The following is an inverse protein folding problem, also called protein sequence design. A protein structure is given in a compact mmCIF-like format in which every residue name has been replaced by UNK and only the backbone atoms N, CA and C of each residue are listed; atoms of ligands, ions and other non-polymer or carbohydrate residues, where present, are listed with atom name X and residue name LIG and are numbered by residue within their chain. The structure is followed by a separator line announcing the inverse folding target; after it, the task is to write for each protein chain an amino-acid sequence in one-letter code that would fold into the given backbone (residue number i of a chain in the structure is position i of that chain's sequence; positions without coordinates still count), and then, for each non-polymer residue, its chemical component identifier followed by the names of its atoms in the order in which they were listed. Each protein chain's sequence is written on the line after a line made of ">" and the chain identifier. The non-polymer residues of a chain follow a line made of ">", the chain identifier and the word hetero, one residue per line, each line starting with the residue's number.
data_IF_188201940551
#
_entry.id   IF_188201940551
#
_cell.length_a   1.000
_cell.length_b   1.000
_cell.length_c   1.000
_cell.angle_alpha   90.00
_cell.angle_beta   90.00
_cell.angle_gamma   90.00
#
_symmetry.space_group_name_H-M   'P 1'
#
loop_
_entity.id
_entity.type
_entity.pdbx_description
1 polymer ?
#
# COMPACT_ATOMS: atom_id res chain seq x y z
N UNK A 1 69.10 82.89 45.69
CA UNK A 1 69.16 82.25 44.61
C UNK A 1 69.83 81.46 43.76
N UNK A 2 70.09 80.26 44.25
CA UNK A 2 71.35 79.47 43.38
C UNK A 2 70.86 78.76 41.95
N UNK A 3 71.27 79.14 40.92
CA UNK A 3 71.09 79.06 39.42
C UNK A 3 72.00 77.94 39.19
N UNK A 4 70.73 77.09 38.37
CA UNK A 4 70.89 76.33 37.54
C UNK A 4 72.29 75.98 36.93
N UNK A 5 73.18 75.11 36.52
CA UNK A 5 74.22 74.64 35.72
C UNK A 5 74.62 73.20 35.84
N UNK A 6 73.05 72.48 35.52
CA UNK A 6 73.69 70.52 35.19
C UNK A 6 72.24 70.14 34.27
N UNK A 7 72.20 70.78 32.69
CA UNK A 7 71.53 69.73 32.18
C UNK A 7 73.08 69.28 31.36
N UNK A 8 73.50 68.17 31.14
CA UNK A 8 74.13 67.15 30.52
C UNK A 8 73.18 66.31 29.89
N UNK A 9 72.39 66.91 28.41
CA UNK A 9 71.81 65.89 27.74
C UNK A 9 72.66 64.62 27.27
N UNK A 10 72.71 63.51 27.80
CA UNK A 10 73.83 62.81 26.90
C UNK A 10 73.06 61.87 25.54
N UNK A 11 73.34 62.40 24.92
CA UNK A 11 72.96 61.84 23.41
C UNK A 11 73.10 60.50 23.27
N UNK A 12 72.49 59.35 23.34
CA UNK A 12 72.90 57.94 23.02
C UNK A 12 72.09 57.56 22.23
N UNK A 13 72.85 57.28 20.63
CA UNK A 13 71.53 56.94 19.20
C UNK A 13 71.22 55.51 19.56
N UNK A 14 69.93 55.17 19.92
CA UNK A 14 69.64 53.90 20.27
C UNK A 14 69.97 52.97 18.75
N UNK A 15 70.34 51.84 19.27
CA UNK A 15 70.33 50.52 17.79
C UNK A 15 69.18 50.64 16.93
N UNK A 16 68.84 50.70 15.70
CA UNK A 16 67.77 50.57 15.34
C UNK A 16 67.22 49.13 15.20
N UNK A 17 66.28 48.70 15.70
CA UNK A 17 65.96 47.46 16.49
C UNK A 17 65.13 46.56 14.90
N UNK A 18 65.60 45.38 14.71
CA UNK A 18 65.99 44.93 13.44
C UNK A 18 64.09 44.42 13.22
N UNK A 19 63.12 44.89 12.37
CA UNK A 19 62.26 44.74 12.23
C UNK A 19 61.63 43.24 12.92
N UNK A 20 61.25 43.21 13.45
CA UNK A 20 60.56 41.57 14.25
C UNK A 20 59.33 41.20 13.18
N UNK A 21 59.69 40.46 11.96
CA UNK A 21 58.46 39.66 11.32
C UNK A 21 57.33 39.16 11.69
N UNK A 22 56.39 39.70 11.72
CA UNK A 22 55.32 39.52 12.89
C UNK A 22 54.76 37.81 12.08
N UNK A 23 54.25 36.93 12.67
CA UNK A 23 54.02 35.97 12.04
C UNK A 23 52.07 36.51 11.50
N UNK A 24 51.36 36.16 10.99
CA UNK A 24 50.41 36.31 10.69
C UNK A 24 49.65 35.00 9.91
N UNK A 25 48.76 34.61 10.19
CA UNK A 25 47.75 32.98 10.13
C UNK A 25 47.25 33.70 8.76
N UNK A 26 47.34 32.81 7.46
CA UNK A 26 47.21 33.10 6.37
C UNK A 26 46.28 31.24 6.08
N UNK A 27 45.31 30.98 5.73
CA UNK A 27 44.40 30.20 4.84
C UNK A 27 44.05 30.50 3.53
N UNK A 28 44.14 29.60 3.22
CA UNK A 28 43.94 29.42 1.03
C UNK A 28 42.36 29.50 1.45
N UNK A 29 41.74 29.79 0.27
CA UNK A 29 40.25 29.91 0.04
C UNK A 29 40.01 29.35 -1.32
N UNK A 30 40.26 27.63 -0.58
CA UNK A 30 39.42 26.79 -1.65
C UNK A 30 38.29 26.95 -2.18
N UNK A 31 37.81 27.37 -3.21
CA UNK A 31 36.32 27.04 -3.49
C UNK A 31 36.04 25.69 -3.42
N UNK A 32 35.48 25.33 -2.32
CA UNK A 32 34.69 23.98 -2.22
C UNK A 32 33.35 24.40 -2.68
N UNK A 33 32.80 24.12 -3.60
CA UNK A 33 31.24 23.62 -4.41
C UNK A 33 31.02 23.15 -3.03
N UNK A 34 30.83 23.25 -1.85
CA UNK A 34 29.98 22.31 -0.87
C UNK A 34 28.92 22.11 -1.84
N UNK A 35 28.32 20.86 -2.35
CA UNK A 35 27.10 20.31 -2.60
C UNK A 35 26.54 20.06 -1.53
N UNK A 36 25.71 21.45 -1.07
CA UNK A 36 24.71 20.90 0.11
C UNK A 36 25.02 19.54 0.52
N UNK A 37 24.87 18.65 1.47
CA UNK A 37 24.78 17.05 1.79
C UNK A 37 23.14 17.41 2.38
N UNK A 38 21.63 17.38 1.41
CA UNK A 38 20.55 17.59 2.47
C UNK A 38 20.30 16.16 2.90
N UNK A 39 20.29 16.30 4.29
CA UNK A 39 19.88 15.33 4.88
C UNK A 39 18.34 15.12 4.98
N UNK A 40 17.57 14.45 4.23
CA UNK A 40 16.28 14.51 4.54
C UNK A 40 15.49 13.39 5.46
N UNK A 41 15.29 14.07 6.94
CA UNK A 41 14.61 12.50 7.50
C UNK A 41 13.59 11.99 7.43
N UNK A 42 13.54 10.60 7.21
CA UNK A 42 12.74 9.40 6.53
C UNK A 42 12.22 8.83 7.68
N UNK A 43 10.32 8.47 7.60
CA UNK A 43 9.75 7.73 8.34
C UNK A 43 9.79 6.58 7.84
N UNK A 44 10.26 5.59 8.31
CA UNK A 44 9.11 4.03 7.84
C UNK A 44 7.92 4.07 8.22
N UNK A 45 7.00 3.94 6.84
CA UNK A 45 5.88 3.57 7.68
C UNK A 45 5.25 2.04 7.31
N UNK A 46 4.63 1.40 8.31
CA UNK A 46 4.16 0.08 7.92
C UNK A 46 3.04 0.01 6.66
N UNK A 47 3.53 -1.16 5.91
CA UNK A 47 3.38 -1.35 4.58
C UNK A 47 1.54 -1.58 4.55
N UNK A 48 0.45 -1.36 3.68
CA UNK A 48 -0.55 -1.34 3.51
C UNK A 48 -0.90 -3.03 4.22
N UNK A 49 -2.15 -2.78 5.22
CA UNK A 49 -2.62 -3.64 6.06
C UNK A 49 -3.80 -4.19 5.46
N UNK A 50 -4.28 -4.74 4.99
CA UNK A 50 -5.73 -5.53 4.90
C UNK A 50 -6.15 -6.78 5.42
N UNK A 51 -7.39 -6.04 6.42
CA UNK A 51 -7.78 -6.81 7.03
C UNK A 51 -8.50 -8.13 5.67
N UNK A 52 -8.66 -9.32 6.41
CA UNK A 52 -9.15 -10.49 5.44
C UNK A 52 -10.32 -11.15 6.52
N UNK A 53 -11.62 -11.23 5.67
CA UNK A 53 -13.03 -11.79 6.04
C UNK A 53 -13.64 -12.60 5.48
N UNK A 54 -13.65 -13.35 5.71
CA UNK A 54 -14.72 -14.36 4.75
C UNK A 54 -16.39 -13.79 4.28
N UNK A 55 -16.23 -13.57 2.82
CA UNK A 55 -17.61 -13.25 2.48
C UNK A 55 -18.84 -13.94 2.93
N UNK A 56 -18.67 -15.04 3.67
CA UNK A 56 -20.28 -15.62 3.40
C UNK A 56 -19.46 -16.16 5.05
N UNK A 57 -21.11 -16.48 6.19
CA UNK A 57 -20.62 -16.97 7.06
C UNK A 57 -20.78 -18.52 6.85
N UNK A 58 -19.73 -19.40 7.75
CA UNK A 58 -19.63 -21.00 7.85
C UNK A 58 -18.56 -21.44 8.87
N UNK A 59 -18.54 -22.45 9.06
CA UNK A 59 -17.40 -23.22 10.14
C UNK A 59 -15.98 -23.19 9.41
N UNK A 60 -15.17 -22.78 9.88
CA UNK A 60 -13.86 -22.62 9.41
C UNK A 60 -13.47 -24.64 9.86
N UNK A 61 -12.96 -25.07 8.40
CA UNK A 61 -12.49 -26.44 7.77
C UNK A 61 -11.22 -26.05 8.13
N UNK A 62 -10.17 -25.28 7.84
CA UNK A 62 -8.68 -25.82 8.06
C UNK A 62 -8.27 -24.10 7.63
N UNK A 63 -7.44 -23.67 8.37
CA UNK A 63 -5.92 -22.59 8.24
C UNK A 63 -4.47 -22.87 7.57
N UNK A 64 -4.15 -22.22 6.61
CA UNK A 64 -3.54 -22.99 6.23
C UNK A 64 -2.48 -22.18 5.82
N UNK A 65 -2.17 -21.59 6.44
CA UNK A 65 -1.11 -20.51 6.89
C UNK A 65 -0.61 -20.42 8.09
N UNK A 66 0.60 -19.77 8.69
CA UNK A 66 0.80 -19.48 10.22
C UNK A 66 1.50 -18.07 10.05
N UNK A 67 0.90 -17.24 11.35
CA UNK A 67 0.89 -16.21 11.83
C UNK A 67 3.03 -15.54 11.47
N UNK A 68 2.79 -14.85 10.63
CA UNK A 68 4.06 -14.13 9.91
C UNK A 68 4.41 -14.62 8.66
N UNK A 69 3.52 -15.46 7.98
CA UNK A 69 4.26 -15.77 7.10
C UNK A 69 3.95 -15.48 5.63
N UNK A 70 4.68 -15.25 4.99
CA UNK A 70 4.33 -14.36 3.67
C UNK A 70 3.40 -15.20 3.12
N UNK A 71 2.54 -14.66 2.22
CA UNK A 71 1.39 -15.12 1.31
C UNK A 71 1.34 -13.90 0.05
N UNK A 72 0.86 -14.96 -1.52
CA UNK A 72 1.13 -14.01 -2.36
C UNK A 72 -0.40 -14.09 -2.87
N UNK A 73 -0.67 -12.91 -3.93
CA UNK A 73 -2.15 -12.61 -4.45
C UNK A 73 -2.77 -14.28 -4.93
N UNK A 74 -3.45 -14.62 -4.12
CA UNK A 74 -4.66 -16.01 -5.04
C UNK A 74 -4.38 -17.14 -4.13
N UNK A 75 -3.53 -16.87 -3.23
CA UNK A 75 -3.21 -17.84 -2.61
C UNK A 75 -4.01 -18.33 -1.24
N UNK A 76 -4.31 -19.31 -0.89
CA UNK A 76 -5.48 -20.38 -0.27
C UNK A 76 -5.02 -20.23 1.12
N UNK A 77 -6.17 -19.27 1.98
CA UNK A 77 -4.87 -19.37 3.41
C UNK A 77 -6.14 -19.94 4.25
N UNK A 78 -7.02 -20.22 3.83
CA UNK A 78 -8.20 -20.55 4.76
C UNK A 78 -9.52 -21.23 4.51
N UNK A 79 -9.81 -22.34 4.64
CA UNK A 79 -11.13 -23.09 4.42
C UNK A 79 -12.68 -23.39 4.37
N UNK A 80 -13.37 -22.58 4.27
CA UNK A 80 -14.72 -22.85 5.14
C UNK A 80 -15.54 -24.28 4.46
N UNK A 81 -16.06 -24.97 5.46
CA UNK A 81 -16.99 -26.12 5.21
C UNK A 81 -17.48 -25.83 3.92
N UNK A 82 -17.83 -26.52 3.11
CA UNK A 82 -18.54 -26.25 2.20
C UNK A 82 -19.82 -27.28 1.53
N UNK A 83 -20.03 -27.99 2.42
CA UNK A 83 -20.99 -29.16 2.59
C UNK A 83 -22.65 -28.41 2.17
N UNK A 84 -23.25 -27.39 3.04
CA UNK A 84 -23.78 -27.34 2.40
C UNK A 84 -24.46 -26.29 1.38
N UNK A 85 -23.12 -25.81 1.59
CA UNK A 85 -23.25 -24.76 -0.13
C UNK A 85 -22.95 -25.78 -1.21
N UNK A 86 -22.57 -26.79 -1.37
CA UNK A 86 -22.62 -27.96 -2.70
C UNK A 86 -24.10 -29.03 -2.72
N UNK A 87 -24.71 -28.49 -1.41
CA UNK A 87 -25.92 -29.56 -1.22
C UNK A 87 -26.94 -28.15 -1.80
N UNK A 88 -27.00 -27.08 -1.51
CA UNK A 88 -27.98 -26.42 -2.41
C UNK A 88 -27.41 -25.83 -3.83
N UNK A 89 -26.16 -25.97 -3.62
CA UNK A 89 -25.87 -25.41 -5.46
C UNK A 89 -26.72 -27.08 -5.93
N UNK A 90 -26.34 -28.08 -5.84
CA UNK A 90 -26.95 -29.20 -6.58
C UNK A 90 -28.59 -29.11 -6.59
N UNK A 91 -29.10 -28.78 -5.52
CA UNK A 91 -30.55 -29.22 -5.10
C UNK A 91 -31.47 -27.47 -6.72
N UNK A 92 -30.46 -26.59 -6.41
CA UNK A 92 -30.93 -25.49 -7.65
C UNK A 92 -30.41 -26.43 -9.14
N UNK A 93 -29.35 -26.76 -9.39
CA UNK A 93 -28.79 -27.46 -10.35
C UNK A 93 -30.08 -28.42 -11.03
N UNK A 94 -30.56 -29.22 -9.98
CA UNK A 94 -32.11 -30.45 -10.40
C UNK A 94 -33.07 -29.67 -10.78
N UNK A 95 -33.31 -28.44 -9.59
CA UNK A 95 -34.57 -27.73 -10.16
C UNK A 95 -34.13 -26.96 -11.54
N UNK A 96 -33.05 -26.44 -12.06
CA UNK A 96 -32.77 -26.37 -13.67
C UNK A 96 -33.12 -26.61 -14.68
N UNK A 97 -32.52 -27.99 -14.41
CA UNK A 97 -32.31 -28.95 -15.11
C UNK A 97 -33.94 -29.34 -15.51
N UNK A 98 -34.58 -29.49 -14.93
CA UNK A 98 -36.26 -30.11 -14.60
C UNK A 98 -37.04 -29.06 -15.22
N UNK A 99 -36.64 -27.43 -14.91
CA UNK A 99 -37.66 -26.54 -15.71
C UNK A 99 -37.21 -26.29 -16.97
N UNK A 100 -35.34 -26.45 -17.30
CA UNK A 100 -35.29 -26.70 -18.69
C UNK A 100 -35.65 -28.28 -19.48
N UNK A 101 -35.97 -29.26 -18.74
CA UNK A 101 -36.24 -30.30 -19.55
C UNK A 101 -37.86 -29.96 -19.84
N UNK A 102 -38.79 -29.56 -18.50
CA UNK A 102 -39.87 -28.99 -19.29
C UNK A 102 -39.91 -28.01 -20.27
N UNK A 103 -39.22 -27.15 -20.23
CA UNK A 103 -39.47 -25.85 -21.36
C UNK A 103 -38.96 -26.70 -23.06
N UNK A 104 -37.83 -27.29 -22.91
CA UNK A 104 -38.01 -28.30 -24.21
C UNK A 104 -38.78 -29.10 -24.44
N UNK A 105 -39.36 -30.32 -23.58
CA UNK A 105 -40.83 -30.28 -23.74
C UNK A 105 -42.16 -29.45 -24.48
N UNK A 106 -42.30 -28.54 -23.95
CA UNK A 106 -43.48 -27.79 -24.15
C UNK A 106 -43.08 -27.02 -25.57
N UNK A 107 -41.82 -26.55 -25.78
CA UNK A 107 -41.27 -25.99 -26.97
C UNK A 107 -41.92 -26.90 -28.05
N UNK A 108 -41.11 -28.64 -28.07
CA UNK A 108 -41.41 -29.69 -28.74
C UNK A 108 -42.74 -29.56 -29.37
N UNK A 109 -43.81 -29.42 -28.15
CA UNK A 109 -45.03 -30.09 -28.38
C UNK A 109 -45.94 -28.86 -28.62
N UNK A 110 -45.36 -27.75 -28.70
CA UNK A 110 -46.26 -26.78 -29.71
C UNK A 110 -46.64 -26.60 -31.10
N UNK A 111 -45.95 -27.50 -31.42
CA UNK A 111 -46.86 -27.53 -33.10
C UNK A 111 -48.54 -28.23 -32.78
N UNK A 112 -49.24 -27.74 -33.98
CA UNK A 112 -50.66 -27.49 -33.91
C UNK A 112 -51.84 -28.78 -33.40
N UNK A 113 -51.36 -29.53 -32.63
CA UNK A 113 -51.97 -30.63 -31.92
C UNK A 113 -51.87 -30.61 -29.96
N UNK A 114 -52.45 -29.05 -29.44
CA UNK A 114 -52.79 -28.94 -28.26
C UNK A 114 -53.98 -30.37 -27.66
N UNK A 115 -53.37 -31.76 -27.26
CA UNK A 115 -54.02 -32.13 -26.79
C UNK A 115 -54.14 -31.62 -25.17
N UNK A 116 -54.98 -31.19 -24.12
CA UNK A 116 -55.44 -30.46 -23.23
C UNK A 116 -56.50 -31.16 -22.27
N UNK A 117 -56.42 -32.15 -21.82
CA UNK A 117 -57.35 -32.48 -20.59
C UNK A 117 -57.37 -31.79 -19.26
N UNK A 118 -57.70 -30.36 -19.55
CA UNK A 118 -57.90 -29.60 -18.53
C UNK A 118 -59.24 -29.22 -18.51
N UNK A 119 -60.38 -29.76 -18.59
CA UNK A 119 -62.16 -28.62 -18.88
C UNK A 119 -62.31 -28.20 -18.04
N UNK A 120 -61.87 -27.33 -17.62
CA UNK A 120 -62.41 -26.46 -16.93
C UNK A 120 -62.36 -25.26 -17.44
N UNK A 121 -63.51 -24.30 -17.90
CA UNK A 121 -63.37 -23.19 -18.25
C UNK A 121 -61.86 -22.40 -19.70
N UNK A 122 -63.06 -22.64 -20.73
CA UNK A 122 -61.97 -21.76 -21.85
C UNK A 122 -63.27 -21.53 -22.35
N UNK A 123 -64.50 -20.46 -21.99
CA UNK A 123 -65.86 -20.19 -22.90
C UNK A 123 -64.97 -18.37 -23.58
N UNK A 124 -64.36 -18.78 -24.28
CA UNK A 124 -64.17 -17.67 -25.22
C UNK A 124 -62.89 -18.07 -26.12
N UNK A 125 -63.48 -18.69 -27.32
CA UNK A 125 -62.62 -18.49 -28.62
C UNK A 125 -64.02 -18.47 -29.80
N UNK A 126 -64.44 -17.15 -29.96
CA UNK A 126 -65.48 -16.67 -31.19
C UNK A 126 -65.04 -16.37 -32.01
N UNK A 127 -65.24 -16.28 -33.23
CA UNK A 127 -64.82 -15.33 -34.29
C UNK A 127 -63.16 -15.60 -35.49
#
# INVERSE_FOLDING_TARGET
>A
MLCTLFLTACDRETPKELESVRPVNIFEVSNSAQQGVRIFPARIIAGDRTDLAFKRPGQLQQLLVREGEQVSKGQVIAELNSNDARLRLRDRQATFDLAQAQFNRFATLSGPQCHSPRRTGCSSCSA
#
